data_IF_725683319402
#
_entry.id   IF_725683319402
#
_cell.length_a   1.000
_cell.length_b   1.000
_cell.length_c   1.000
_cell.angle_alpha   90.00
_cell.angle_beta   90.00
_cell.angle_gamma   90.00
#
_symmetry.space_group_name_H-M   'P 1'
#
loop_
_entity.id
_entity.type
_entity.pdbx_description
1 polymer ?
#
# COMPACT_ATOMS: atom_id res chain seq x y z
N UNK A 1 -19.67 50.25 47.59
CA UNK A 1 -18.55 49.50 46.92
C UNK A 1 -19.38 48.71 46.71
N UNK A 2 -19.58 48.34 45.12
CA UNK A 2 -20.19 47.38 44.43
C UNK A 2 -18.73 46.46 44.27
N UNK A 3 -19.12 45.14 44.42
CA UNK A 3 -18.15 44.22 43.78
C UNK A 3 -19.39 42.95 43.00
N UNK A 4 -19.70 42.87 42.16
CA UNK A 4 -20.80 41.69 41.82
C UNK A 4 -19.74 40.48 41.22
N UNK A 5 -19.30 39.74 41.75
CA UNK A 5 -19.03 38.42 41.34
C UNK A 5 -19.99 37.18 41.56
N UNK A 6 -21.18 37.05 40.14
CA UNK A 6 -21.80 35.64 40.50
C UNK A 6 -20.67 35.41 38.89
N UNK A 7 -20.10 33.86 39.46
CA UNK A 7 -20.57 32.81 38.00
C UNK A 7 -20.69 31.70 38.54
N UNK A 8 -22.31 31.36 38.11
CA UNK A 8 -22.88 31.17 36.89
C UNK A 8 -22.05 29.28 36.62
N UNK A 9 -21.92 28.74 37.24
CA UNK A 9 -21.08 27.44 36.81
C UNK A 9 -21.98 26.56 37.30
N UNK A 10 -22.83 26.55 37.71
CA UNK A 10 -23.65 25.72 38.54
C UNK A 10 -24.93 25.08 37.49
N UNK A 11 -25.54 25.95 36.68
CA UNK A 11 -26.56 26.24 35.44
C UNK A 11 -26.07 25.72 34.15
N UNK A 12 -25.13 25.59 33.99
CA UNK A 12 -24.15 25.18 32.61
C UNK A 12 -24.22 23.99 32.73
N UNK A 13 -24.25 22.80 33.62
CA UNK A 13 -23.90 21.20 33.71
C UNK A 13 -25.68 20.74 33.43
N UNK A 14 -26.93 21.40 33.99
CA UNK A 14 -27.96 21.16 33.74
C UNK A 14 -28.64 21.43 32.49
N UNK A 15 -28.16 22.21 31.53
CA UNK A 15 -28.85 22.31 30.18
C UNK A 15 -27.82 21.35 29.26
N UNK A 16 -26.72 21.41 28.89
CA UNK A 16 -25.86 20.07 28.61
C UNK A 16 -26.23 18.59 28.16
N UNK A 17 -28.01 18.25 29.47
CA UNK A 17 -28.13 17.23 29.35
C UNK A 17 -29.42 17.03 28.40
N UNK A 18 -30.36 18.01 27.72
CA UNK A 18 -31.52 18.13 27.05
C UNK A 18 -31.24 17.94 25.12
N UNK A 19 -29.79 18.39 25.07
CA UNK A 19 -30.09 18.41 23.28
C UNK A 19 -28.64 16.93 22.76
N UNK A 20 -28.77 16.54 24.09
CA UNK A 20 -27.54 14.95 23.69
C UNK A 20 -28.77 14.34 22.79
N UNK A 21 -29.11 14.50 21.41
CA UNK A 21 -29.34 13.79 20.50
C UNK A 21 -28.42 12.44 20.37
N UNK A 22 -28.76 11.67 20.47
CA UNK A 22 -28.19 10.26 20.81
C UNK A 22 -27.86 10.29 19.06
N UNK A 23 -26.49 10.21 19.39
CA UNK A 23 -25.27 9.68 18.59
C UNK A 23 -24.61 9.08 18.77
N UNK A 24 -24.89 7.74 19.28
CA UNK A 24 -24.30 6.19 20.01
C UNK A 24 -23.09 6.36 19.03
N UNK A 25 -21.63 6.03 19.36
CA UNK A 25 -20.35 6.01 19.39
C UNK A 25 -21.05 4.44 19.05
N UNK A 26 -21.22 4.46 17.90
CA UNK A 26 -21.04 2.79 16.93
C UNK A 26 -19.27 2.98 16.22
N UNK A 27 -18.17 3.31 16.56
CA UNK A 27 -17.29 3.29 16.70
C UNK A 27 -16.65 1.68 17.23
N UNK A 28 -16.32 1.15 15.84
CA UNK A 28 -15.46 -0.07 16.40
C UNK A 28 -16.18 -1.28 16.65
N UNK A 29 -17.15 -1.72 17.74
CA UNK A 29 -17.59 -2.86 18.07
C UNK A 29 -18.61 -3.54 16.87
N UNK A 30 -19.31 -2.62 16.43
CA UNK A 30 -20.22 -3.35 15.21
C UNK A 30 -19.62 -3.94 14.23
N UNK A 31 -18.07 -3.46 13.93
CA UNK A 31 -17.78 -4.53 12.89
C UNK A 31 -16.43 -5.65 13.57
N UNK A 32 -17.04 -5.69 14.36
CA UNK A 32 -16.04 -7.07 15.26
C UNK A 32 -14.78 -7.35 14.81
N UNK A 33 -13.98 -5.49 14.95
CA UNK A 33 -12.26 -6.10 14.77
C UNK A 33 -11.83 -5.44 15.90
N UNK A 34 -11.90 -6.30 17.24
CA UNK A 34 -11.43 -6.20 18.04
C UNK A 34 -10.06 -6.45 17.47
N UNK A 35 -9.47 -7.69 16.87
CA UNK A 35 -8.08 -8.07 16.66
C UNK A 35 -7.28 -7.23 15.59
N UNK A 36 -7.54 -6.64 14.97
CA UNK A 36 -7.09 -5.38 13.69
C UNK A 36 -6.57 -4.02 14.70
N UNK A 37 -4.92 -4.48 14.93
CA UNK A 37 -4.22 -3.24 15.38
C UNK A 37 -4.26 -1.72 14.19
N UNK A 38 -3.78 -0.97 14.93
CA UNK A 38 -3.69 0.39 13.61
C UNK A 38 -2.10 -0.53 13.26
N UNK A 39 -1.28 -0.82 14.15
CA UNK A 39 0.14 -1.40 13.36
C UNK A 39 -0.53 -2.30 12.16
N UNK A 40 -1.22 -3.16 12.41
CA UNK A 40 -1.79 -4.57 11.35
C UNK A 40 -2.14 -3.44 10.54
N UNK A 41 -2.92 -2.69 10.20
CA UNK A 41 -3.85 -1.90 9.30
C UNK A 41 -2.99 -1.45 8.29
N UNK A 42 -1.68 -0.55 9.27
CA UNK A 42 -0.58 -0.14 8.33
C UNK A 42 0.43 -1.21 7.41
N UNK A 43 0.70 -2.23 7.95
CA UNK A 43 1.36 -3.64 7.20
C UNK A 43 0.54 -4.07 5.87
N UNK A 44 -1.14 -4.30 6.57
CA UNK A 44 -1.71 -4.74 5.12
C UNK A 44 -1.71 -3.78 4.32
N UNK A 45 -1.79 -2.45 4.35
CA UNK A 45 -1.73 -1.03 3.47
C UNK A 45 -0.40 -1.38 2.95
N UNK A 46 0.48 -1.15 3.11
CA UNK A 46 2.02 -1.46 2.43
C UNK A 46 2.20 -2.66 1.66
N UNK A 47 1.82 -3.97 2.38
CA UNK A 47 1.58 -4.96 1.20
C UNK A 47 0.83 -4.80 0.16
N UNK A 48 -0.25 -4.43 0.23
CA UNK A 48 -1.57 -3.87 -0.83
C UNK A 48 -0.86 -3.14 -1.86
N UNK A 49 -0.51 -2.20 -1.42
CA UNK A 49 0.34 -0.96 -2.22
C UNK A 49 1.38 -1.29 -3.06
N UNK A 50 2.09 -2.31 -2.21
CA UNK A 50 3.35 -2.84 -3.09
C UNK A 50 2.91 -3.80 -3.75
N UNK A 51 1.96 -4.58 -3.72
CA UNK A 51 1.47 -5.58 -4.50
C UNK A 51 0.65 -5.01 -5.92
N UNK A 52 0.13 -4.10 -5.67
CA UNK A 52 -0.14 -3.20 -6.96
C UNK A 52 0.64 -2.18 -7.55
N UNK A 53 2.21 -2.84 -7.08
CA UNK A 53 3.28 -2.08 -8.10
C UNK A 53 3.03 -0.48 -7.70
N UNK A 54 3.51 -0.50 -5.97
CA UNK A 54 3.95 0.78 -5.55
C UNK A 54 5.71 0.82 -5.44
N UNK A 55 6.42 2.00 -5.89
CA UNK A 55 7.39 1.41 -5.56
C UNK A 55 8.06 1.85 -4.12
N UNK A 56 9.33 2.01 -4.25
CA UNK A 56 9.83 2.02 -2.96
C UNK A 56 9.31 3.74 -2.41
N UNK A 57 10.08 4.42 -3.30
CA UNK A 57 9.49 5.96 -2.77
C UNK A 57 8.40 6.39 -2.11
N UNK A 58 7.42 5.48 -3.26
CA UNK A 58 5.84 6.01 -3.00
C UNK A 58 5.67 5.58 -2.17
N UNK A 59 5.50 4.50 -1.18
CA UNK A 59 5.47 3.50 -0.38
C UNK A 59 6.29 4.48 1.17
N UNK A 60 7.25 5.32 0.81
CA UNK A 60 7.88 5.74 1.91
C UNK A 60 7.53 6.85 2.11
N UNK A 61 6.77 7.92 0.87
CA UNK A 61 5.88 8.90 1.03
C UNK A 61 4.42 8.63 1.93
N UNK A 62 4.07 7.58 1.48
CA UNK A 62 2.09 7.01 1.48
C UNK A 62 2.46 7.09 3.13
N UNK A 63 3.80 6.28 3.34
CA UNK A 63 3.80 5.49 4.96
C UNK A 63 4.73 6.67 6.27
N UNK A 64 5.52 7.76 4.76
CA UNK A 64 6.00 8.40 6.63
C UNK A 64 7.46 7.83 6.77
N UNK A 65 8.12 7.03 5.54
CA UNK A 65 9.31 6.24 6.15
C UNK A 65 10.70 6.89 5.94
N UNK A 66 11.60 7.59 6.58
CA UNK A 66 12.77 7.59 6.04
C UNK A 66 13.80 6.66 5.70
N UNK A 67 13.98 5.42 6.11
CA UNK A 67 14.53 4.52 5.64
C UNK A 67 13.76 3.44 4.72
N UNK A 68 14.57 3.34 3.57
CA UNK A 68 14.33 2.31 2.20
C UNK A 68 14.31 1.10 2.86
N UNK A 69 14.42 0.83 4.04
CA UNK A 69 14.53 -1.08 4.62
C UNK A 69 13.37 -1.49 4.91
N UNK A 70 12.47 -0.47 5.22
CA UNK A 70 10.90 -1.13 5.27
C UNK A 70 10.29 -1.21 4.14
N UNK A 71 10.00 0.16 3.73
CA UNK A 71 9.96 -0.34 1.83
C UNK A 71 10.18 -1.39 1.17
N UNK A 72 11.62 -1.40 1.14
CA UNK A 72 12.10 -2.42 0.37
C UNK A 72 11.22 -3.93 1.14
N UNK A 73 11.61 -4.03 2.07
CA UNK A 73 10.86 -5.42 2.27
C UNK A 73 9.17 -5.55 2.14
N UNK A 74 8.62 -4.78 1.45
CA UNK A 74 7.49 -4.84 0.88
C UNK A 74 7.49 -5.27 -0.65
N UNK A 75 8.02 -4.12 -1.07
CA UNK A 75 8.61 -4.32 -2.47
C UNK A 75 9.30 -5.30 -2.91
N UNK A 76 10.18 -5.80 -2.61
CA UNK A 76 10.74 -7.20 -2.38
C UNK A 76 9.90 -8.56 -2.35
N UNK A 77 8.96 -8.47 -1.46
CA UNK A 77 7.79 -9.57 -1.76
C UNK A 77 7.24 -9.79 -2.56
N UNK A 78 6.41 -8.82 -2.95
CA UNK A 78 5.67 -8.66 -4.27
C UNK A 78 6.25 -8.88 -4.83
N UNK A 79 7.63 -8.22 -5.65
CA UNK A 79 8.55 -8.53 -6.62
C UNK A 79 8.59 -10.59 -7.21
N UNK A 80 8.62 -10.69 -5.26
CA UNK A 80 9.69 -11.87 -5.51
C UNK A 80 8.49 -13.45 -5.80
N UNK A 81 6.85 -12.45 -5.43
CA UNK A 81 6.02 -13.26 -5.74
C UNK A 81 6.03 -13.55 -7.56
N UNK A 82 5.95 -12.11 -8.19
CA UNK A 82 5.51 -11.98 -9.17
C UNK A 82 6.71 -12.60 -10.43
N UNK A 83 7.59 -12.67 -10.06
CA UNK A 83 8.88 -13.68 -10.72
C UNK A 83 8.80 -14.62 -10.43
N UNK A 84 8.83 -14.74 -9.25
CA UNK A 84 8.51 -16.64 -8.94
C UNK A 84 7.63 -17.28 -9.98
N UNK A 85 6.41 -16.85 -10.11
CA UNK A 85 4.92 -16.87 -11.22
C UNK A 85 5.32 -17.17 -12.70
N UNK A 86 6.62 -15.80 -13.06
CA UNK A 86 6.69 -16.16 -14.11
C UNK A 86 7.70 -17.36 -14.84
N UNK A 87 8.64 -17.72 -13.46
CA UNK A 87 9.86 -18.19 -13.90
C UNK A 87 9.79 -19.67 -13.36
N UNK A 88 8.61 -20.42 -13.04
CA UNK A 88 8.12 -21.52 -12.63
C UNK A 88 8.91 -22.90 -13.47
N UNK A 89 8.87 -21.68 -14.84
CA UNK A 89 8.85 -23.18 -16.27
C UNK A 89 10.58 -23.30 -16.52
N UNK A 90 11.44 -22.01 -15.50
CA UNK A 90 13.14 -22.20 -15.95
C UNK A 90 13.82 -23.34 -15.03
N UNK A 91 13.12 -23.44 -14.42
CA UNK A 91 12.94 -24.85 -13.55
C UNK A 91 12.94 -26.37 -14.51
N UNK A 92 13.93 -26.39 -15.06
CA UNK A 92 14.49 -27.73 -15.70
C UNK A 92 15.06 -29.07 -14.86
N UNK A 93 14.08 -29.64 -14.16
CA UNK A 93 14.75 -30.87 -13.10
C UNK A 93 14.92 -32.33 -14.17
N UNK A 94 15.09 -32.10 -15.44
CA UNK A 94 15.85 -33.09 -15.67
C UNK A 94 15.86 -33.13 -17.43
N UNK A 95 17.06 -32.57 -17.80
CA UNK A 95 17.71 -32.84 -19.45
C UNK A 95 19.07 -33.09 -19.29
N UNK A 96 19.74 -33.84 -19.56
CA UNK A 96 20.76 -34.02 -19.63
C UNK A 96 20.92 -33.23 -21.14
N UNK A 97 21.46 -31.95 -21.22
CA UNK A 97 21.57 -31.16 -22.62
C UNK A 97 22.80 -31.87 -23.61
N UNK A 98 22.97 -32.18 -24.47
CA UNK A 98 24.01 -32.46 -25.19
C UNK A 98 23.30 -30.98 -26.65
N UNK A 99 24.30 -30.08 -26.35
CA UNK A 99 24.22 -28.70 -27.03
C UNK A 99 24.47 -28.95 -28.15
N UNK A 100 23.85 -29.29 -28.76
CA UNK A 100 23.97 -28.71 -30.26
C UNK A 100 23.75 -27.48 -30.75
N UNK A 101 25.06 -26.53 -30.53
CA UNK A 101 24.73 -25.01 -31.09
C UNK A 101 24.24 -25.09 -32.33
N UNK A 102 22.94 -25.37 -32.83
CA UNK A 102 22.43 -25.02 -34.29
C UNK A 102 21.79 -23.36 -34.30
N UNK A 103 23.11 -22.97 -35.17
CA UNK A 103 22.97 -21.80 -35.38
C UNK A 103 21.31 -21.36 -36.02
N UNK A 104 21.06 -20.75 -36.43
CA UNK A 104 19.63 -20.72 -37.28
C UNK A 104 18.55 -19.95 -36.59
N UNK A 105 18.01 -18.62 -37.21
CA UNK A 105 18.14 -18.15 -38.32
C UNK A 105 17.78 -16.97 -38.32
N UNK A 106 17.49 -16.29 -39.34
CA UNK A 106 17.29 -14.61 -39.38
C UNK A 106 16.64 -13.83 -39.53
N UNK A 107 17.79 -12.03 -40.09
CA UNK A 107 17.57 -11.22 -40.90
C UNK A 107 15.86 -10.84 -40.89
N UNK A 108 14.72 -10.00 -40.21
CA UNK A 108 14.26 -9.16 -41.32
C UNK A 108 13.50 -8.45 -40.87
N UNK A 109 14.82 -7.85 -40.97
CA UNK A 109 14.45 -6.07 -41.41
C UNK A 109 13.17 -5.45 -41.96
N UNK A 110 12.25 -4.33 -41.26
CA UNK A 110 11.74 -3.30 -41.77
C UNK A 110 11.76 -2.03 -41.77
N UNK A 111 12.98 -1.24 -42.68
CA UNK A 111 13.21 0.38 -42.13
C UNK A 111 11.96 0.76 -42.96
N UNK A 112 11.34 1.58 -41.96
CA UNK A 112 10.60 2.72 -42.46
C UNK A 112 11.35 3.97 -42.06
N UNK A 113 12.38 4.35 -42.94
CA UNK A 113 13.01 5.74 -43.39
C UNK A 113 11.66 7.01 -43.57
N UNK A 114 10.46 7.52 -43.38
CA UNK A 114 10.01 8.79 -43.29
C UNK A 114 11.12 9.57 -43.30
N UNK A 115 11.98 10.26 -44.41
CA UNK A 115 12.41 11.27 -44.65
C UNK A 115 11.25 12.29 -45.55
N UNK A 116 10.74 13.31 -44.09
CA UNK A 116 9.80 13.70 -44.95
C UNK A 116 11.09 15.54 -44.67
N UNK A 117 11.45 15.77 -46.04
CA UNK A 117 11.89 16.95 -46.14
C UNK A 117 10.74 18.02 -46.52
N UNK A 118 10.51 18.93 -45.95
CA UNK A 118 10.65 20.01 -46.53
C UNK A 118 10.69 21.35 -45.59
#
# INVERSE_FOLDING_TARGET
>A
MTTSENPDWQYRRTLELSVATAVEPLGYEEAGLTHCSAHGLRKAGATIAAENGATEEQLKAIFGWENAKEANLYTRKARQKLIASGTMSLLNFGESVNIHIGKSTPNSGCNDKNQNTK
#
